data_IF_122973587903
#
_entry.id   IF_122973587903
#
_cell.length_a   1.000
_cell.length_b   1.000
_cell.length_c   1.000
_cell.angle_alpha   90.00
_cell.angle_beta   90.00
_cell.angle_gamma   90.00
#
_symmetry.space_group_name_H-M   'P 1'
#
loop_
_entity.id
_entity.type
_entity.pdbx_description
1 polymer ?
#
# COMPACT_ATOMS: atom_id res chain seq x y z
N UNK A 1 56.91 -2.27 -3.11
CA UNK A 1 56.27 -1.02 -3.15
C UNK A 1 54.84 -0.88 -4.12
N UNK A 2 54.61 -2.66 -4.67
CA UNK A 2 53.58 -2.79 -5.22
C UNK A 2 52.60 -3.53 -5.18
N UNK A 3 52.49 -3.85 -3.50
CA UNK A 3 51.35 -4.84 -2.93
C UNK A 3 50.45 -4.07 -2.34
N UNK A 4 50.62 -2.75 -2.34
CA UNK A 4 49.29 -1.69 -1.69
C UNK A 4 48.56 -1.30 -2.28
N UNK A 5 49.00 -0.88 -3.51
CA UNK A 5 48.18 -0.59 -4.41
C UNK A 5 47.09 -1.39 -5.38
N UNK A 6 47.49 -2.58 -4.96
CA UNK A 6 46.35 -3.65 -5.65
C UNK A 6 44.91 -4.07 -4.36
N UNK A 7 45.70 -3.11 -3.38
CA UNK A 7 44.21 -3.89 -1.97
C UNK A 7 43.74 -2.66 -1.90
N UNK A 8 43.65 -1.28 -2.50
CA UNK A 8 42.90 0.36 -2.17
C UNK A 8 41.96 -0.14 -3.96
N UNK A 9 42.40 -0.67 -5.24
CA UNK A 9 41.85 -0.74 -5.97
C UNK A 9 40.89 -2.14 -6.04
N UNK A 10 40.84 -3.10 -5.19
CA UNK A 10 39.68 -4.28 -4.94
C UNK A 10 38.64 -3.55 -3.63
N UNK A 11 39.27 -2.88 -2.81
CA UNK A 11 38.35 -2.27 -1.96
C UNK A 11 37.67 -0.93 -2.16
N UNK A 12 37.98 -0.17 -3.29
CA UNK A 12 37.47 0.49 -3.77
C UNK A 12 36.66 0.44 -5.07
N UNK A 13 36.40 -0.98 -5.43
CA UNK A 13 35.75 -1.92 -6.43
C UNK A 13 34.17 -2.20 -5.51
N UNK A 14 34.75 -3.11 -4.38
CA UNK A 14 33.70 -3.70 -3.12
C UNK A 14 32.69 -2.40 -2.36
N UNK A 15 33.04 -1.02 -2.74
CA UNK A 15 32.23 0.12 -2.06
C UNK A 15 31.28 0.93 -2.94
N UNK A 16 31.48 0.87 -4.52
CA UNK A 16 30.69 1.14 -5.80
C UNK A 16 29.35 0.58 -5.85
N UNK A 17 29.37 -0.43 -5.53
CA UNK A 17 28.11 -1.29 -6.15
C UNK A 17 26.91 -2.08 -4.79
N UNK A 18 27.24 -1.48 -3.70
CA UNK A 18 25.96 -1.57 -3.03
C UNK A 18 25.26 -0.01 -3.09
N UNK A 19 24.30 -0.90 -3.98
CA UNK A 19 23.01 -0.58 -4.25
C UNK A 19 22.25 -1.27 -3.01
N UNK A 20 21.82 -0.58 -2.11
CA UNK A 20 21.21 -0.93 -0.88
C UNK A 20 19.85 -1.63 -1.52
N UNK A 21 20.01 -2.82 -0.97
CA UNK A 21 19.69 -3.92 -1.60
C UNK A 21 18.43 -3.86 -1.13
N UNK A 22 17.42 -3.72 -2.01
CA UNK A 22 15.60 -3.42 -1.54
C UNK A 22 14.88 -4.68 -1.39
N UNK A 23 14.85 -4.98 -0.21
CA UNK A 23 13.97 -5.81 0.67
C UNK A 23 12.67 -5.80 0.73
N UNK A 24 11.72 -6.19 -0.69
CA UNK A 24 10.87 -6.36 -0.97
C UNK A 24 9.74 -7.52 -0.09
N UNK A 25 9.19 -6.90 0.48
CA UNK A 25 7.97 -7.90 1.37
C UNK A 25 7.64 -9.32 0.49
N UNK A 26 7.42 -10.01 0.35
CA UNK A 26 6.41 -10.69 -0.44
C UNK A 26 5.61 -11.20 0.04
N UNK A 27 4.17 -10.87 -0.56
CA UNK A 27 3.04 -11.40 0.52
C UNK A 27 2.62 -13.16 0.01
N UNK A 28 2.11 -13.94 0.44
CA UNK A 28 0.70 -14.57 0.10
C UNK A 28 0.33 -14.74 -1.05
N UNK A 29 -0.52 -15.47 -1.42
CA UNK A 29 -0.76 -15.74 -2.42
C UNK A 29 -2.55 -15.13 -2.78
N UNK A 30 -2.60 -14.15 -3.63
CA UNK A 30 -3.70 -13.29 -4.11
C UNK A 30 -4.03 -12.38 -4.97
N UNK A 31 -5.13 -11.77 -4.94
CA UNK A 31 -5.05 -10.60 -6.28
C UNK A 31 -5.43 -9.64 -5.80
N UNK A 32 -4.20 -8.84 -6.50
CA UNK A 32 -4.49 -7.17 -6.57
C UNK A 32 -5.35 -6.49 -7.82
N UNK A 33 -6.16 -5.67 -7.30
CA UNK A 33 -7.07 -5.24 -8.07
C UNK A 33 -6.64 -3.61 -8.50
N UNK A 34 -5.82 -2.73 -9.17
CA UNK A 34 -5.88 -2.20 -10.10
C UNK A 34 -6.81 -0.92 -10.26
N UNK A 35 -7.58 -0.19 -10.12
CA UNK A 35 -9.12 -0.38 -10.54
C UNK A 35 -8.69 1.63 -11.91
N UNK A 36 -6.95 2.00 -11.59
CA UNK A 36 -7.06 2.48 -12.74
C UNK A 36 -5.41 2.69 -12.64
N UNK A 37 -4.67 2.43 -13.92
CA UNK A 37 -3.24 2.30 -14.34
C UNK A 37 -3.32 3.26 -16.00
N UNK A 38 -2.48 3.47 -15.91
CA UNK A 38 -2.08 4.56 -17.45
C UNK A 38 -1.18 3.80 -18.09
N UNK A 39 -1.16 3.80 -19.51
CA UNK A 39 -0.01 3.26 -20.61
C UNK A 39 -0.20 4.05 -21.78
N UNK A 40 1.22 4.03 -21.95
CA UNK A 40 1.92 4.93 -22.93
C UNK A 40 2.02 3.43 -23.83
N UNK A 41 1.29 3.55 -25.16
CA UNK A 41 2.15 2.52 -26.51
C UNK A 41 2.10 3.43 -27.99
N UNK A 42 3.84 2.96 -28.05
CA UNK A 42 3.86 3.49 -29.63
C UNK A 42 3.57 2.47 -30.38
N UNK A 43 2.51 2.16 -30.99
CA UNK A 43 2.28 1.31 -32.36
C UNK A 43 2.65 2.07 -33.94
N UNK A 44 3.33 1.15 -35.07
CA UNK A 44 3.70 1.55 -35.79
C UNK A 44 3.01 0.97 -37.14
N UNK A 45 1.84 1.79 -37.73
CA UNK A 45 1.64 1.03 -39.12
C UNK A 45 1.68 1.30 -40.22
N UNK A 46 3.12 1.61 -40.70
CA UNK A 46 3.19 2.07 -41.58
C UNK A 46 3.64 3.68 -40.87
N UNK A 47 3.42 4.22 -40.08
CA UNK A 47 3.75 5.29 -39.10
C UNK A 47 3.58 5.54 -38.05
N UNK A 48 4.09 5.84 -36.83
CA UNK A 48 4.51 6.01 -35.39
C UNK A 48 3.09 6.37 -35.40
N UNK A 49 2.42 5.79 -34.35
CA UNK A 49 1.03 6.36 -33.06
C UNK A 49 1.41 6.27 -32.10
N UNK A 50 0.95 7.06 -31.48
CA UNK A 50 0.91 7.18 -29.74
C UNK A 50 -0.15 6.85 -29.11
N UNK A 51 -0.41 5.95 -28.50
CA UNK A 51 -1.79 5.67 -27.63
C UNK A 51 -1.40 6.12 -26.41
N UNK A 52 -2.45 6.71 -25.96
CA UNK A 52 -2.19 7.42 -23.98
C UNK A 52 -3.88 6.72 -23.74
N UNK A 53 -3.40 5.50 -22.81
CA UNK A 53 -4.77 4.76 -22.92
C UNK A 53 -5.00 4.93 -20.73
N UNK A 54 -6.33 4.70 -20.45
CA UNK A 54 -6.05 4.22 -19.05
C UNK A 54 -7.22 3.33 -18.92
N UNK A 55 -7.45 2.33 -17.50
CA UNK A 55 -8.11 1.59 -17.42
C UNK A 55 -7.51 0.94 -16.17
N UNK A 56 -8.50 -0.20 -15.93
CA UNK A 56 -8.61 -1.12 -14.51
C UNK A 56 -7.09 -2.42 -14.89
N UNK A 57 -6.68 -3.25 -14.35
CA UNK A 57 -5.87 -4.12 -14.34
C UNK A 57 -5.96 -4.97 -13.40
N UNK A 58 -5.67 -6.12 -13.48
CA UNK A 58 -5.91 -7.40 -12.01
C UNK A 58 -4.46 -8.39 -12.51
N UNK A 59 -3.50 -8.48 -11.08
CA UNK A 59 -2.69 -9.64 -11.05
C UNK A 59 -3.20 -10.03 -10.27
N UNK A 60 -2.95 -11.79 -10.45
CA UNK A 60 -2.56 -12.58 -9.90
C UNK A 60 -1.67 -12.48 -9.06
N UNK A 61 -1.19 -13.28 -7.89
CA UNK A 61 -0.01 -13.28 -7.31
C UNK A 61 -0.20 -15.04 -6.93
N UNK A 62 1.21 -15.24 -6.94
CA UNK A 62 1.12 -16.71 -6.22
C UNK A 62 1.72 -16.70 -5.25
N UNK A 63 2.06 -17.90 -4.32
CA UNK A 63 3.05 -18.45 -2.97
C UNK A 63 4.32 -17.60 -2.81
N UNK A 64 5.52 -17.19 -2.15
CA UNK A 64 6.50 -16.75 -2.14
C UNK A 64 7.66 -18.10 -2.63
N UNK A 65 8.38 -18.59 -3.24
CA UNK A 65 9.33 -19.23 -3.26
C UNK A 65 10.65 -18.80 -2.96
N UNK A 66 10.84 -19.87 -1.88
CA UNK A 66 12.29 -19.94 -1.52
C UNK A 66 13.18 -20.58 -2.62
N UNK A 67 14.16 -19.00 -3.08
CA UNK A 67 15.07 -20.05 -3.65
C UNK A 67 16.43 -18.99 -3.25
N UNK A 68 17.16 -18.88 -3.93
CA UNK A 68 18.92 -18.06 -3.46
C UNK A 68 18.28 -16.51 -3.71
N UNK A 69 17.55 -15.81 -4.66
CA UNK A 69 16.74 -14.99 -4.55
C UNK A 69 15.32 -15.13 -4.19
N UNK A 70 14.09 -14.82 -3.39
CA UNK A 70 12.91 -15.23 -3.01
C UNK A 70 12.48 -14.93 -4.29
N UNK A 71 11.15 -15.47 -4.03
CA UNK A 71 10.47 -14.64 -5.77
C UNK A 71 9.10 -14.60 -5.23
N UNK A 72 7.84 -14.07 -6.08
CA UNK A 72 6.67 -14.77 -5.74
C UNK A 72 6.56 -14.76 -7.67
N UNK A 73 5.24 -15.58 -7.74
CA UNK A 73 5.18 -15.85 -9.47
C UNK A 73 3.77 -15.12 -9.19
N UNK A 74 3.74 -14.41 -10.79
CA UNK A 74 2.66 -13.45 -10.89
C UNK A 74 1.92 -14.05 -12.29
N UNK A 75 0.92 -13.38 -12.34
CA UNK A 75 0.36 -13.27 -13.77
C UNK A 75 -0.52 -11.94 -13.75
N UNK A 76 -0.86 -11.33 -15.11
CA UNK A 76 -1.97 -10.20 -15.10
C UNK A 76 -2.85 -10.83 -16.02
N UNK A 77 -4.07 -11.21 -15.08
CA UNK A 77 -5.27 -11.45 -15.51
C UNK A 77 -6.08 -10.56 -15.82
N UNK A 78 -5.77 -9.09 -15.59
CA UNK A 78 -6.91 -8.59 -16.48
C UNK A 78 -6.42 -7.40 -16.95
N UNK A 79 -6.03 -6.40 -17.79
CA UNK A 79 -5.63 -5.57 -18.44
C UNK A 79 -6.94 -4.99 -19.38
N UNK A 80 -7.88 -3.38 -19.15
CA UNK A 80 -8.46 -3.33 -20.02
C UNK A 80 -8.77 -1.34 -19.90
N UNK A 81 -8.15 -1.05 -21.11
CA UNK A 81 -7.34 0.19 -21.42
C UNK A 81 -8.60 0.58 -22.34
N UNK A 82 -8.94 1.64 -22.13
CA UNK A 82 -9.79 2.68 -22.97
C UNK A 82 -8.50 3.53 -23.62
N UNK A 83 -8.62 3.93 -24.59
CA UNK A 83 -6.99 4.91 -25.49
C UNK A 83 -8.05 5.93 -25.89
N UNK A 84 -7.79 7.63 -26.74
CA UNK A 84 -7.88 8.25 -27.35
C UNK A 84 -8.78 7.55 -28.66
N UNK A 85 -9.55 8.04 -29.49
CA UNK A 85 -10.20 7.42 -30.49
C UNK A 85 -11.06 6.37 -30.28
N UNK A 86 -11.37 5.90 -28.94
CA UNK A 86 -12.25 4.85 -29.05
C UNK A 86 -11.46 3.00 -29.27
N UNK A 87 -10.17 3.46 -29.35
CA UNK A 87 -9.45 2.27 -29.48
C UNK A 87 -9.22 1.68 -27.81
N UNK A 88 -9.28 0.75 -28.38
CA UNK A 88 -9.01 -0.72 -26.96
C UNK A 88 -7.75 -1.11 -26.55
N UNK A 89 -7.47 -1.77 -25.72
CA UNK A 89 -6.44 -2.71 -25.06
C UNK A 89 -7.03 -3.57 -24.35
N UNK A 90 -6.79 -4.57 -24.82
CA UNK A 90 -7.05 -6.28 -23.62
C UNK A 90 -6.25 -6.85 -23.73
N UNK A 91 -6.06 -7.76 -22.72
CA UNK A 91 -5.20 -9.14 -22.57
C UNK A 91 -5.93 -9.79 -23.73
N UNK A 92 -5.26 -10.80 -24.57
CA UNK A 92 -5.47 -11.78 -25.48
C UNK A 92 -5.49 -12.65 -24.32
N UNK A 93 -7.09 -13.31 -24.95
CA UNK A 93 -7.75 -14.45 -23.82
C UNK A 93 -7.01 -15.56 -23.95
N UNK A 94 -6.39 -15.86 -25.07
CA UNK A 94 -5.76 -17.41 -25.95
C UNK A 94 -4.47 -17.49 -25.13
N UNK A 95 -3.75 -16.62 -24.38
CA UNK A 95 -2.29 -16.40 -24.14
C UNK A 95 -2.39 -15.88 -22.77
N UNK A 96 -1.53 -16.74 -22.00
CA UNK A 96 -1.62 -16.24 -20.59
C UNK A 96 -0.33 -14.84 -20.62
N UNK A 97 -0.22 -14.31 -19.63
CA UNK A 97 0.46 -13.36 -19.52
C UNK A 97 1.10 -13.30 -18.15
N UNK A 98 2.03 -14.07 -17.97
CA UNK A 98 2.74 -14.47 -16.83
C UNK A 98 4.08 -13.11 -16.44
N UNK A 99 4.30 -13.31 -14.87
CA UNK A 99 5.09 -12.05 -14.45
C UNK A 99 6.15 -12.61 -13.60
N UNK A 100 7.19 -11.95 -13.02
CA UNK A 100 7.46 -12.31 -11.54
C UNK A 100 8.18 -11.22 -10.56
N UNK A 101 8.07 -11.20 -9.66
CA UNK A 101 8.67 -10.50 -8.65
C UNK A 101 9.55 -10.75 -7.69
N UNK A 102 10.80 -10.52 -7.54
CA UNK A 102 11.73 -10.62 -6.40
C UNK A 102 12.07 -9.95 -5.49
N UNK A 103 12.55 -10.64 -4.49
CA UNK A 103 12.97 -9.90 -3.38
C UNK A 103 13.66 -8.84 -2.97
N UNK A 104 14.27 -8.71 -4.20
CA UNK A 104 15.51 -7.74 -4.82
C UNK A 104 14.84 -6.82 -5.27
N UNK A 105 13.56 -6.91 -5.51
CA UNK A 105 12.67 -5.29 -6.31
C UNK A 105 12.42 -5.83 -7.55
N UNK A 106 13.58 -7.14 -8.61
CA UNK A 106 13.13 -6.79 -9.68
C UNK A 106 11.94 -7.25 -9.60
N UNK A 107 10.99 -6.43 -11.06
CA UNK A 107 9.60 -7.13 -11.62
C UNK A 107 9.73 -6.80 -13.01
N UNK A 108 8.88 -7.95 -14.04
CA UNK A 108 8.15 -8.24 -14.97
C UNK A 108 7.26 -8.91 -15.46
N UNK A 109 6.26 -8.59 -16.25
CA UNK A 109 5.20 -9.18 -17.23
C UNK A 109 5.53 -9.59 -18.73
N UNK A 110 5.55 -10.61 -18.91
CA UNK A 110 5.49 -10.69 -20.76
C UNK A 110 4.12 -10.76 -20.58
N UNK A 111 3.20 -9.60 -21.25
CA UNK A 111 2.34 -9.70 -21.61
C UNK A 111 1.78 -9.90 -23.18
N UNK A 112 1.00 -10.71 -23.28
CA UNK A 112 -0.23 -10.87 -24.81
C UNK A 112 -0.93 -10.03 -24.86
N UNK A 113 -1.19 -8.95 -25.81
CA UNK A 113 -2.94 -8.09 -25.60
C UNK A 113 -3.27 -8.29 -27.10
N UNK A 114 -4.48 -7.89 -27.15
CA UNK A 114 -5.56 -7.58 -28.32
C UNK A 114 -5.45 -5.78 -28.29
N UNK A 115 -5.38 -4.93 -29.60
CA UNK A 115 -5.43 -3.73 -29.83
C UNK A 115 -6.89 -3.80 -31.09
N UNK A 116 -7.96 -3.49 -29.94
CA UNK A 116 -8.76 -2.66 -30.89
C UNK A 116 -9.35 -1.31 -31.41
N UNK A 117 -8.82 -1.34 -33.03
CA UNK A 117 -9.25 0.06 -33.92
C UNK A 117 -10.33 0.31 -33.91
N UNK A 118 -11.02 1.29 -34.33
CA UNK A 118 -12.34 1.20 -34.68
C UNK A 118 -12.64 2.00 -35.71
N UNK A 119 -13.70 1.35 -36.77
CA UNK A 119 -13.67 2.25 -37.90
C UNK A 119 -14.97 1.11 -38.36
N UNK A 120 -15.35 1.24 -39.65
CA UNK A 120 -16.86 0.85 -40.33
C UNK A 120 -16.60 -0.83 -40.16
N UNK A 121 -15.08 -1.52 -40.12
CA UNK A 121 -15.15 -2.70 -39.57
C UNK A 121 -13.73 -2.76 -38.90
N UNK A 122 -14.08 -2.91 -37.27
CA UNK A 122 -12.55 -2.89 -36.43
C UNK A 122 -11.83 -3.53 -37.22
N UNK A 123 -10.38 -3.43 -36.55
CA UNK A 123 -9.24 -3.88 -36.89
C UNK A 123 -9.33 -4.62 -35.21
N UNK A 124 -8.85 -5.91 -35.00
CA UNK A 124 -8.18 -6.18 -34.07
C UNK A 124 -6.60 -6.62 -34.85
N UNK A 125 -5.88 -6.04 -33.79
CA UNK A 125 -4.53 -6.62 -33.34
C UNK A 125 -4.20 -7.32 -32.35
N UNK A 126 -3.22 -8.26 -32.47
CA UNK A 126 -2.68 -9.14 -31.35
C UNK A 126 -1.21 -9.49 -31.29
N UNK A 127 -0.49 -10.03 -30.71
CA UNK A 127 0.72 -10.41 -30.72
C UNK A 127 1.10 -11.45 -31.51
N UNK A 128 2.12 -11.53 -32.62
CA UNK A 128 2.11 -12.77 -33.76
C UNK A 128 2.57 -14.02 -32.79
N UNK A 129 3.69 -13.94 -32.10
CA UNK A 129 4.39 -14.61 -31.73
C UNK A 129 5.17 -14.23 -30.32
N UNK A 130 5.38 -13.61 -29.75
CA UNK A 130 6.42 -12.66 -28.64
C UNK A 130 5.17 -11.95 -28.06
N UNK A 131 5.59 -12.08 -26.39
CA UNK A 131 4.85 -11.42 -25.50
C UNK A 131 5.62 -9.94 -25.54
N UNK A 132 5.01 -8.74 -25.29
CA UNK A 132 5.52 -7.58 -25.27
C UNK A 132 5.99 -7.72 -23.36
N UNK A 133 7.36 -7.97 -23.27
CA UNK A 133 8.12 -7.94 -22.04
C UNK A 133 8.33 -6.78 -21.56
N UNK A 134 7.57 -6.32 -20.15
CA UNK A 134 7.64 -5.54 -19.41
C UNK A 134 8.33 -5.16 -18.39
N UNK A 135 9.36 -4.32 -17.76
CA UNK A 135 10.00 -4.51 -16.70
C UNK A 135 10.03 -3.22 -15.76
N UNK A 136 10.50 -3.65 -14.35
CA UNK A 136 10.30 -2.49 -13.06
C UNK A 136 11.34 -2.64 -12.18
N UNK A 137 12.13 -1.67 -11.29
CA UNK A 137 12.51 -2.05 -10.14
C UNK A 137 11.21 -1.38 -8.94
N UNK A 138 10.69 -2.47 -7.97
CA UNK A 138 9.75 -1.98 -7.51
C UNK A 138 9.69 -2.43 -5.86
N UNK A 139 9.33 -1.23 -5.02
CA UNK A 139 9.56 -1.01 -3.18
C UNK A 139 9.38 -1.91 -2.95
N UNK A 140 7.50 -2.46 -2.96
CA UNK A 140 6.98 -3.05 -2.15
C UNK A 140 5.68 -4.06 -3.07
N UNK A 141 5.14 -5.10 -2.74
CA UNK A 141 4.07 -5.54 -3.75
C UNK A 141 2.86 -5.30 -2.76
N UNK A 142 1.62 -4.78 -3.75
CA UNK A 142 1.92 -4.31 -5.29
C UNK A 142 2.56 -3.27 -5.77
N UNK A 143 2.68 -3.22 -6.84
CA UNK A 143 3.86 -2.33 -7.20
C UNK A 143 3.26 -0.94 -7.19
N UNK A 144 2.72 -0.44 -6.59
CA UNK A 144 2.23 1.33 -6.76
C UNK A 144 3.11 2.23 -6.66
N UNK A 145 2.53 2.71 -7.58
CA UNK A 145 3.52 3.82 -8.47
C UNK A 145 4.86 3.97 -9.10
N UNK A 146 4.35 2.41 -8.87
CA UNK A 146 5.90 1.91 -10.19
C UNK A 146 5.56 2.47 -11.65
N UNK A 147 6.79 2.55 -12.51
CA UNK A 147 6.25 2.53 -14.25
C UNK A 147 7.12 1.27 -14.74
N UNK A 148 6.49 0.34 -15.55
CA UNK A 148 6.73 -1.07 -16.00
C UNK A 148 7.05 -0.47 -17.94
N UNK A 149 8.14 -0.14 -17.94
CA UNK A 149 8.85 -0.35 -19.53
C UNK A 149 8.87 -1.39 -20.37
N UNK A 150 8.70 -1.69 -21.88
CA UNK A 150 8.70 -2.47 -22.62
C UNK A 150 9.68 -1.44 -23.40
N UNK A 151 10.92 -2.41 -23.82
CA UNK A 151 11.59 -1.56 -24.66
C UNK A 151 11.83 -2.65 -26.15
N UNK A 152 11.37 -3.78 -26.29
CA UNK A 152 11.13 -4.71 -26.52
C UNK A 152 10.25 -4.55 -28.18
N UNK A 153 10.66 -4.92 -29.39
CA UNK A 153 9.69 -4.64 -30.56
C UNK A 153 8.94 -6.02 -30.95
N UNK A 154 7.56 -5.48 -30.84
CA UNK A 154 7.06 -6.91 -31.02
C UNK A 154 5.75 -7.17 -32.09
N UNK A 155 5.86 -7.76 -33.49
CA UNK A 155 5.11 -7.87 -34.73
C UNK A 155 3.75 -8.22 -33.73
N UNK A 156 2.60 -7.28 -34.45
CA UNK A 156 1.39 -7.50 -34.10
C UNK A 156 0.56 -7.92 -35.25
N UNK A 157 -0.21 -9.09 -35.11
CA UNK A 157 -0.70 -9.58 -36.22
C UNK A 157 -2.16 -9.08 -36.29
N UNK A 158 -3.22 -9.12 -37.56
CA UNK A 158 -4.18 -9.24 -37.48
C UNK A 158 -4.85 -10.64 -37.53
N UNK A 159 -6.41 -10.65 -37.09
CA UNK A 159 -7.23 -11.88 -37.16
C UNK A 159 -6.56 -13.39 -38.12
N UNK A 160 -6.19 -13.25 -39.14
CA UNK A 160 -5.63 -14.03 -40.22
C UNK A 160 -4.10 -14.52 -39.78
N UNK A 161 -3.73 -13.81 -39.29
CA UNK A 161 -2.30 -13.88 -38.73
C UNK A 161 -1.15 -13.49 -39.35
N UNK A 162 -1.75 -12.31 -39.92
CA UNK A 162 -0.92 -11.73 -41.04
C UNK A 162 -0.20 -10.32 -40.22
N UNK A 163 0.93 -9.64 -40.20
CA UNK A 163 2.27 -8.73 -40.02
C UNK A 163 0.88 -7.79 -40.25
N UNK A 164 0.83 -7.14 -39.21
CA UNK A 164 0.00 -5.45 -39.78
C UNK A 164 0.51 -4.53 -39.06
N UNK A 165 1.41 -4.44 -38.03
CA UNK A 165 1.54 -3.53 -37.25
C UNK A 165 2.94 -3.87 -36.07
N UNK A 166 3.25 -3.22 -35.67
CA UNK A 166 4.76 -3.31 -34.48
C UNK A 166 3.97 -2.60 -33.47
N UNK A 167 4.25 -3.24 -32.25
CA UNK A 167 4.55 -2.10 -30.92
C UNK A 167 6.24 -1.96 -30.75
N UNK A 168 6.39 -1.17 -30.50
CA UNK A 168 7.68 -0.10 -30.51
C UNK A 168 8.19 0.07 -29.04
N UNK A 169 7.11 0.34 -28.24
CA UNK A 169 7.30 1.40 -27.11
C UNK A 169 6.29 1.22 -26.28
N UNK A 170 6.26 0.74 -25.01
CA UNK A 170 4.98 -0.07 -23.76
C UNK A 170 5.66 1.06 -22.76
N UNK A 171 4.84 2.20 -21.98
CA UNK A 171 4.86 2.33 -20.24
C UNK A 171 3.72 1.79 -19.84
N UNK A 172 4.09 1.20 -18.64
CA UNK A 172 2.67 1.01 -17.85
C UNK A 172 2.85 1.67 -16.41
N UNK A 173 2.18 2.63 -16.15
CA UNK A 173 2.19 2.95 -14.53
C UNK A 173 0.98 2.74 -13.93
N UNK A 174 2.12 1.39 -13.21
CA UNK A 174 0.86 0.72 -12.61
C UNK A 174 0.56 2.29 -11.22
N UNK A 175 -0.41 2.91 -11.68
CA UNK A 175 -0.91 4.19 -10.97
C UNK A 175 -1.08 3.15 -9.41
N UNK A 176 -1.28 3.96 -8.52
CA UNK A 176 -1.75 2.99 -7.09
C UNK A 176 -3.08 2.73 -7.48
N UNK A 177 -4.06 1.83 -6.73
CA UNK A 177 -5.60 2.21 -6.91
C UNK A 177 -5.67 3.19 -6.83
N UNK A 178 -5.96 3.57 -8.04
CA UNK A 178 -7.12 5.20 -7.87
C UNK A 178 -7.76 4.94 -6.87
N UNK A 179 -7.39 5.72 -5.45
CA UNK A 179 -7.78 5.73 -3.98
C UNK A 179 -9.27 6.35 -4.69
N UNK A 180 -10.22 5.72 -4.50
CA UNK A 180 -11.65 5.91 -5.49
C UNK A 180 -11.27 7.22 -5.83
N UNK A 181 -11.79 7.68 -7.06
CA UNK A 181 -12.84 9.39 -7.07
C UNK A 181 -13.82 9.51 -6.10
N UNK A 182 -13.94 8.44 -5.65
CA UNK A 182 -14.66 8.31 -4.02
C UNK A 182 -13.92 7.89 -2.79
N UNK A 183 -12.51 7.49 -2.20
CA UNK A 183 -11.78 7.08 -1.19
C UNK A 183 -11.44 8.64 -0.52
N UNK A 184 -12.18 9.30 0.12
CA UNK A 184 -11.43 10.58 0.49
C UNK A 184 -10.32 9.95 1.56
N UNK A 185 -9.56 10.15 0.81
CA UNK A 185 -7.78 10.34 1.02
C UNK A 185 -7.92 11.76 1.56
N UNK A 186 -9.06 12.85 1.21
CA UNK A 186 -9.23 13.82 1.82
C UNK A 186 -10.49 13.83 2.97
N UNK A 187 -10.77 12.44 3.70
CA UNK A 187 -11.35 12.89 4.99
C UNK A 187 -10.93 13.21 5.85
N UNK A 188 -10.91 14.54 6.14
CA UNK A 188 -10.22 15.01 7.25
C UNK A 188 -10.22 14.27 8.74
N UNK A 189 -11.17 12.76 8.56
CA UNK A 189 -11.92 12.33 9.28
C UNK A 189 -12.08 10.54 8.94
N UNK A 190 -11.52 9.84 10.44
CA UNK A 190 -11.52 8.00 10.42
C UNK A 190 -11.95 7.31 11.72
N UNK A 191 -12.28 7.00 11.58
CA UNK A 191 -12.82 6.17 12.54
C UNK A 191 -13.05 4.85 12.83
N UNK A 192 -12.22 3.91 14.01
CA UNK A 192 -11.88 2.83 14.53
C UNK A 192 -12.66 2.28 15.51
N UNK A 193 -13.45 1.03 15.89
CA UNK A 193 -13.47 0.30 16.64
C UNK A 193 -12.64 0.02 17.75
N UNK A 194 -12.13 0.44 19.10
CA UNK A 194 -11.78 -0.38 20.51
C UNK A 194 -12.08 -1.45 20.89
N UNK A 195 -11.08 -2.23 21.65
CA UNK A 195 -11.45 -2.90 22.91
C UNK A 195 -10.61 -2.91 24.12
N UNK A 196 -10.88 -2.95 25.11
CA UNK A 196 -10.30 -3.24 26.41
C UNK A 196 -10.75 -3.78 27.44
N UNK A 197 -10.15 -5.04 27.59
CA UNK A 197 -10.56 -5.83 28.49
C UNK A 197 -9.38 -6.54 29.64
N UNK A 198 -10.35 -5.80 31.00
CA UNK A 198 -9.86 -6.36 32.24
C UNK A 198 -9.95 -7.47 32.68
N UNK A 199 -8.66 -8.13 33.45
CA UNK A 199 -9.13 -9.00 33.93
C UNK A 199 -9.53 -8.28 35.18
N UNK A 200 -11.02 -9.33 36.07
CA UNK A 200 -12.04 -8.75 36.83
C UNK A 200 -10.97 -9.22 38.40
N UNK A 201 -9.92 -10.00 37.86
CA UNK A 201 -9.23 -10.65 39.13
C UNK A 201 -8.04 -10.18 39.39
N UNK A 202 -7.42 -9.16 38.86
CA UNK A 202 -5.91 -8.65 38.73
C UNK A 202 -5.89 -7.12 38.24
N UNK A 203 -4.57 -6.77 38.46
CA UNK A 203 -4.37 -5.27 37.59
C UNK A 203 -4.38 -5.74 36.12
N UNK A 204 -4.37 -6.50 35.57
CA UNK A 204 -3.80 -6.98 34.07
C UNK A 204 -4.76 -6.80 33.18
N UNK A 205 -4.63 -6.88 31.78
CA UNK A 205 -5.23 -6.64 30.46
C UNK A 205 -5.46 -7.88 29.95
N UNK A 206 -6.76 -8.49 29.52
CA UNK A 206 -7.02 -9.70 28.57
C UNK A 206 -6.69 -9.31 27.34
N UNK A 207 -7.35 -8.08 27.06
CA UNK A 207 -7.18 -7.47 25.63
C UNK A 207 -6.81 -6.22 25.70
N UNK A 208 -6.41 -5.70 24.62
CA UNK A 208 -5.10 -4.22 24.85
C UNK A 208 -5.82 -4.12 23.04
N UNK A 209 -6.20 -2.58 22.99
CA UNK A 209 -5.97 -2.25 21.18
C UNK A 209 -4.77 -1.04 21.49
N UNK A 210 -4.16 -1.10 20.30
CA UNK A 210 -2.98 -0.42 19.55
C UNK A 210 -4.05 0.19 18.76
N UNK A 211 -4.26 1.84 18.26
CA UNK A 211 -4.22 2.36 16.96
C UNK A 211 -3.12 2.48 16.77
N UNK A 212 -2.30 2.16 15.00
CA UNK A 212 -1.78 2.38 14.14
C UNK A 212 -2.37 3.01 13.30
N UNK A 213 -1.30 4.88 13.19
CA UNK A 213 -1.16 6.05 12.35
C UNK A 213 -0.19 5.90 11.29
N UNK A 214 -0.45 5.92 10.21
CA UNK A 214 0.68 6.21 9.01
C UNK A 214 0.78 7.23 8.51
N UNK A 215 1.33 8.44 8.03
CA UNK A 215 1.45 9.46 7.58
C UNK A 215 1.79 9.29 6.17
N UNK A 216 0.84 9.04 4.82
CA UNK A 216 0.73 9.15 3.66
C UNK A 216 1.58 10.06 2.84
N UNK A 217 1.33 11.27 3.50
CA UNK A 217 1.76 12.84 2.74
C UNK A 217 3.42 12.90 3.20
N UNK A 218 4.27 12.60 1.84
CA UNK A 218 5.72 12.66 2.17
C UNK A 218 6.59 13.02 2.20
N UNK A 219 5.76 14.54 2.47
CA UNK A 219 6.73 16.00 2.90
C UNK A 219 6.15 16.94 3.66
N UNK A 220 5.07 16.19 4.36
CA UNK A 220 4.27 17.41 5.17
C UNK A 220 3.93 16.47 6.49
N UNK A 221 4.27 16.90 7.81
CA UNK A 221 3.95 16.37 9.50
C UNK A 221 2.24 16.87 9.57
N UNK A 222 1.92 15.91 9.44
CA UNK A 222 0.36 15.87 9.84
C UNK A 222 0.38 16.22 11.16
N UNK A 223 -0.56 16.67 11.77
CA UNK A 223 -1.62 16.69 13.55
C UNK A 223 -2.28 15.92 13.03
N UNK A 224 -2.53 14.48 14.19
CA UNK A 224 -3.48 13.96 13.87
C UNK A 224 -4.48 14.00 15.65
N UNK A 225 -5.46 14.99 15.78
CA UNK A 225 -6.35 15.36 16.38
C UNK A 225 -7.30 14.35 16.97
N UNK A 226 -6.99 13.09 18.10
CA UNK A 226 -7.55 11.64 18.65
C UNK A 226 -9.20 12.23 19.52
N UNK A 227 -9.98 11.91 19.05
CA UNK A 227 -11.72 12.00 19.92
C UNK A 227 -11.83 10.30 20.70
N UNK A 228 -11.39 9.97 21.44
CA UNK A 228 -12.13 8.91 21.97
C UNK A 228 -13.34 8.68 22.50
N UNK A 229 -14.21 7.88 22.11
CA UNK A 229 -15.96 7.88 22.64
C UNK A 229 -16.29 6.31 22.69
N UNK A 230 -16.95 6.62 24.55
CA UNK A 230 -17.28 5.33 24.45
C UNK A 230 -18.16 4.63 23.90
N UNK A 231 -18.51 3.10 24.47
CA UNK A 231 -20.21 2.79 23.79
C UNK A 231 -21.45 3.06 23.87
N UNK A 232 -21.40 4.05 24.67
CA UNK A 232 -22.56 5.18 25.15
C UNK A 232 -22.37 6.54 24.27
N UNK A 233 -21.71 6.44 23.36
CA UNK A 233 -21.50 7.63 22.28
C UNK A 233 -21.06 9.08 23.19
N UNK A 234 -20.50 8.77 24.24
CA UNK A 234 -19.70 9.97 25.34
C UNK A 234 -18.54 10.01 24.87
N UNK A 235 -17.91 10.92 24.84
CA UNK A 235 -16.39 11.72 24.55
C UNK A 235 -15.67 11.28 25.82
N UNK A 236 -14.77 10.20 26.15
CA UNK A 236 -14.24 10.56 27.45
C UNK A 236 -12.52 10.95 27.28
N UNK A 237 -12.16 11.33 26.05
CA UNK A 237 -10.92 11.70 26.09
C UNK A 237 -10.42 12.60 24.91
N UNK A 238 -9.56 13.66 24.69
CA UNK A 238 -8.86 13.38 23.29
C UNK A 238 -7.43 13.87 23.39
N UNK A 239 -6.64 13.67 22.41
CA UNK A 239 -5.29 14.19 22.55
C UNK A 239 -4.87 14.27 21.23
N UNK A 240 -3.57 14.37 20.94
CA UNK A 240 -2.86 15.21 19.94
C UNK A 240 -1.46 14.65 19.62
N UNK A 241 -1.16 13.97 17.94
CA UNK A 241 0.41 13.98 18.15
C UNK A 241 0.46 14.40 16.34
N UNK A 242 2.18 13.74 16.46
CA UNK A 242 2.30 14.54 15.02
C UNK A 242 2.68 13.66 14.42
N UNK A 243 2.18 12.91 13.35
CA UNK A 243 2.72 11.84 12.51
C UNK A 243 4.12 12.59 11.64
N UNK A 244 5.22 12.31 11.55
CA UNK A 244 6.08 12.08 10.70
C UNK A 244 5.75 12.08 9.32
N UNK A 245 6.25 12.45 8.40
CA UNK A 245 6.26 12.00 6.68
C UNK A 245 6.38 10.38 6.90
N UNK A 246 5.93 9.81 6.15
CA UNK A 246 6.18 8.30 5.99
C UNK A 246 6.48 7.80 7.25
N UNK A 247 5.90 7.74 8.39
CA UNK A 247 6.41 7.11 9.92
C UNK A 247 4.67 6.94 10.04
N UNK A 248 5.15 5.61 10.97
CA UNK A 248 4.39 4.51 11.50
C UNK A 248 4.24 4.99 12.78
N UNK A 249 3.52 5.71 13.34
CA UNK A 249 3.20 5.83 15.02
C UNK A 249 2.02 4.81 15.42
N UNK A 250 2.38 3.29 16.75
CA UNK A 250 1.43 2.68 17.35
C UNK A 250 1.12 3.74 19.03
N UNK A 251 -0.19 4.20 19.08
CA UNK A 251 -0.60 4.55 19.60
C UNK A 251 -1.28 3.60 20.65
N UNK A 252 -1.37 2.99 22.21
CA UNK A 252 -1.84 2.22 23.15
C UNK A 252 -2.72 2.61 23.47
N UNK A 253 -4.02 2.32 23.22
CA UNK A 253 -5.72 3.47 23.02
C UNK A 253 -5.57 2.75 24.87
N UNK A 254 -6.10 1.47 25.26
CA UNK A 254 -5.82 1.13 26.44
C UNK A 254 -5.49 1.57 27.68
N UNK A 255 -3.84 1.83 27.61
CA UNK A 255 -2.78 2.23 28.65
C UNK A 255 -3.10 3.59 28.57
N UNK A 256 -3.23 4.21 27.26
CA UNK A 256 -3.41 6.03 27.23
C UNK A 256 -4.80 6.46 28.11
N UNK A 257 -6.06 6.09 28.24
CA UNK A 257 -6.99 5.61 28.68
C UNK A 257 -6.77 6.13 30.31
N UNK A 258 -6.00 4.61 30.50
CA UNK A 258 -5.80 4.27 32.00
C UNK A 258 -4.77 5.01 32.73
N UNK A 259 -3.74 5.54 32.19
CA UNK A 259 -3.27 6.70 32.56
C UNK A 259 -4.14 7.49 32.77
N UNK A 260 -4.62 8.23 32.16
CA UNK A 260 -5.52 9.70 31.98
C UNK A 260 -6.57 9.94 32.92
N UNK A 261 -7.65 8.57 32.65
CA UNK A 261 -8.69 8.33 33.91
C UNK A 261 -8.49 7.57 34.85
N UNK A 262 -7.57 7.18 34.69
CA UNK A 262 -7.56 6.32 36.29
C UNK A 262 -7.95 4.51 35.80
N UNK A 263 -7.98 3.72 37.17
CA UNK A 263 -7.93 2.49 36.84
C UNK A 263 -9.64 1.88 36.91
N UNK A 264 -10.48 2.48 36.99
CA UNK A 264 -11.78 1.61 36.65
C UNK A 264 -12.60 2.34 36.20
N UNK A 265 -11.83 3.53 35.51
CA UNK A 265 -12.81 4.77 34.58
C UNK A 265 -12.44 4.48 32.93
N UNK A 266 -11.62 3.34 32.65
CA UNK A 266 -11.73 2.92 31.12
C UNK A 266 -12.87 2.22 30.54
N UNK A 267 -13.46 2.77 29.50
CA UNK A 267 -14.20 2.12 28.60
C UNK A 267 -14.44 0.52 28.29
N UNK A 268 -14.86 -0.25 28.25
CA UNK A 268 -14.41 -1.51 28.10
C UNK A 268 -14.44 -1.56 26.59
N UNK A 269 -15.06 -0.83 25.71
CA UNK A 269 -15.00 -0.89 24.31
C UNK A 269 -15.67 0.72 23.61
N UNK A 270 -15.34 1.18 22.70
CA UNK A 270 -16.36 2.41 21.65
C UNK A 270 -15.17 2.88 20.75
N UNK A 271 -15.43 3.61 20.21
CA UNK A 271 -14.90 4.59 18.78
C UNK A 271 -13.91 5.15 18.91
N UNK A 272 -13.26 5.38 18.15
CA UNK A 272 -11.89 6.51 18.23
C UNK A 272 -12.07 7.11 16.61
N UNK A 273 -12.31 8.17 16.60
CA UNK A 273 -12.09 9.07 15.73
C UNK A 273 -11.10 10.23 15.31
N UNK A 274 -10.43 10.01 14.37
CA UNK A 274 -8.99 10.61 14.39
C UNK A 274 -9.50 11.97 13.25
N UNK A 275 -8.79 13.15 13.26
CA UNK A 275 -8.87 14.12 12.41
C UNK A 275 -7.77 14.90 12.15
N UNK A 276 -7.08 15.19 10.89
CA UNK A 276 -5.75 15.44 10.40
C UNK A 276 -5.97 16.70 10.25
N UNK A 277 -4.75 17.38 10.64
CA UNK A 277 -4.60 18.82 10.22
C UNK A 277 -2.85 19.22 9.96
N UNK A 278 -2.19 20.09 8.90
CA UNK A 278 -3.30 20.51 7.67
C UNK A 278 -3.95 19.40 6.76
N UNK A 279 -4.76 19.81 6.16
CA UNK A 279 -5.56 18.90 5.54
C UNK A 279 -4.65 17.72 4.48
N UNK A 280 -4.66 16.11 4.55
CA UNK A 280 -3.51 15.02 4.17
C UNK A 280 -4.21 13.84 4.32
N UNK A 281 -2.87 12.91 3.61
CA UNK A 281 -3.18 11.64 4.05
C UNK A 281 -3.26 10.99 5.04
N UNK A 282 -3.80 10.47 5.81
CA UNK A 282 -3.27 9.49 6.61
C UNK A 282 -4.25 7.91 6.63
N UNK A 283 -4.04 7.17 7.11
CA UNK A 283 -4.47 5.97 7.01
C UNK A 283 -3.91 5.29 8.65
N UNK A 284 -5.21 4.47 8.62
CA UNK A 284 -5.31 3.75 10.08
C UNK A 284 -5.91 2.39 10.42
N UNK A 285 -4.92 1.72 11.53
CA UNK A 285 -6.09 0.91 11.56
C UNK A 285 -5.67 -0.22 13.22
N UNK A 286 -6.54 -0.42 13.36
CA UNK A 286 -6.21 -1.10 15.26
C UNK A 286 -5.79 -2.45 14.86
N UNK A 287 -4.68 -3.01 16.50
CA UNK A 287 -4.51 -4.14 16.55
C UNK A 287 -4.99 -4.39 18.35
N UNK A 288 -6.17 -5.59 18.22
CA UNK A 288 -6.24 -5.84 19.23
C UNK A 288 -5.45 -7.15 19.62
N UNK A 289 -4.78 -7.32 20.89
CA UNK A 289 -4.22 -8.10 21.22
C UNK A 289 -4.63 -8.56 22.95
N UNK A 290 -5.10 -10.17 22.25
CA UNK A 290 -5.28 -11.07 23.10
C UNK A 290 -4.47 -11.61 23.98
N UNK A 291 -4.27 -11.51 25.45
CA UNK A 291 -3.72 -12.35 26.05
C UNK A 291 -3.34 -12.04 27.78
N UNK A 292 -2.60 -12.03 28.63
CA UNK A 292 -2.66 -11.87 30.12
C UNK A 292 -1.16 -10.40 29.84
N UNK A 293 -1.52 -9.12 30.01
CA UNK A 293 -0.73 -8.09 29.89
C UNK A 293 -0.75 -7.58 31.39
N UNK A 294 0.41 -7.46 32.22
CA UNK A 294 0.61 -6.23 33.24
C UNK A 294 0.28 -4.81 32.44
N UNK A 295 -0.57 -4.30 33.52
CA UNK A 295 -1.25 -3.05 33.39
C UNK A 295 -0.29 -2.21 33.35
N UNK A 296 1.03 -2.14 33.87
CA UNK A 296 2.08 -1.35 33.70
C UNK A 296 2.82 -1.53 32.74
N UNK A 297 2.70 -2.37 31.57
CA UNK A 297 3.28 -3.32 30.46
C UNK A 297 2.94 -2.59 29.23
N UNK A 298 3.23 -1.44 28.65
CA UNK A 298 2.57 -0.68 27.63
C UNK A 298 2.95 -1.27 26.88
N UNK A 299 4.25 -1.61 26.53
CA UNK A 299 4.76 -2.98 25.07
C UNK A 299 4.63 -3.96 25.58
N UNK A 300 3.72 -5.08 25.24
CA UNK A 300 3.98 -6.38 25.30
C UNK A 300 4.85 -7.47 24.83
N UNK A 301 5.10 -6.86 23.48
CA UNK A 301 6.11 -7.66 23.08
C UNK A 301 7.62 -7.31 23.83
N UNK A 302 8.20 -6.31 24.50
CA UNK A 302 9.02 -5.59 24.73
C UNK A 302 9.48 -6.41 26.01
N UNK A 303 8.89 -7.41 26.47
CA UNK A 303 9.07 -7.95 27.98
C UNK A 303 9.11 -9.59 27.70
N UNK A 304 9.12 -9.65 26.40
CA UNK A 304 8.56 -11.33 25.82
C UNK A 304 7.32 -11.51 26.28
N UNK A 305 6.84 -11.11 26.81
CA UNK A 305 5.32 -11.90 27.03
C UNK A 305 4.69 -11.81 25.51
N UNK A 306 4.15 -13.16 24.82
CA UNK A 306 3.93 -13.94 23.93
C UNK A 306 2.12 -13.44 24.01
N UNK A 307 1.57 -12.40 22.82
CA UNK A 307 0.48 -12.35 22.57
C UNK A 307 -0.30 -13.44 22.46
N UNK A 308 -1.53 -14.51 22.73
CA UNK A 308 -2.23 -15.31 22.46
C UNK A 308 -3.15 -15.26 21.51
N UNK A 309 -3.33 -14.08 20.69
CA UNK A 309 -4.23 -14.10 19.96
C UNK A 309 -4.08 -12.61 19.46
N UNK A 310 -3.74 -12.48 17.88
CA UNK A 310 -3.76 -10.92 17.17
C UNK A 310 -4.64 -10.74 16.49
N UNK A 311 -6.03 -9.90 16.98
CA UNK A 311 -6.50 -8.91 15.32
C UNK A 311 -6.38 -8.04 14.78
N UNK A 312 -6.37 -7.44 13.62
CA UNK A 312 -6.70 -6.02 12.94
C UNK A 312 -7.64 -6.17 12.28
N UNK A 313 -8.14 -4.90 12.37
CA UNK A 313 -8.92 -4.00 11.58
C UNK A 313 -8.94 -2.70 11.06
N UNK A 314 -9.04 -2.40 9.99
CA UNK A 314 -9.41 -1.35 9.22
C UNK A 314 -9.80 0.02 9.47
N UNK A 315 -9.45 1.23 9.69
CA UNK A 315 -10.51 2.11 10.03
C UNK A 315 -11.59 2.88 8.85
N UNK A 316 -12.71 3.06 9.29
CA UNK A 316 -13.25 3.47 8.24
C UNK A 316 -13.24 4.90 8.36
N UNK A 317 -13.61 5.00 6.77
CA UNK A 317 -13.63 6.80 6.55
C UNK A 317 -14.69 7.04 6.73
N UNK A 318 -14.34 8.06 7.52
CA UNK A 318 -16.14 8.79 8.02
C UNK A 318 -16.30 10.24 6.67
N UNK A 319 -17.31 10.29 5.69
CA UNK A 319 -17.64 10.98 4.86
C UNK A 319 -18.41 12.74 5.48
N UNK A 320 -17.88 13.90 5.02
CA UNK A 320 -17.93 15.05 5.62
C UNK A 320 -19.40 15.12 5.85
N UNK A 321 -20.67 14.43 5.27
CA UNK A 321 -21.88 14.68 5.11
C UNK A 321 -22.10 14.38 6.91
N UNK A 322 -21.45 13.41 7.26
CA UNK A 322 -21.63 12.83 8.83
C UNK A 322 -20.91 13.73 9.75
N UNK A 323 -19.55 13.78 9.65
CA UNK A 323 -19.04 14.65 10.33
C UNK A 323 -17.53 15.49 9.25
N UNK A 324 -17.31 16.89 9.91
CA UNK A 324 -16.21 17.37 9.58
C UNK A 324 -14.77 17.73 10.38
N UNK A 325 -13.48 17.52 10.26
CA UNK A 325 -12.26 17.76 11.62
C UNK A 325 -12.75 18.79 12.54
N UNK A 326 -13.36 19.97 11.85
CA UNK A 326 -13.65 21.56 12.29
C UNK A 326 -14.88 20.53 13.88
N UNK A 327 -15.93 20.27 13.04
CA UNK A 327 -16.38 19.35 13.74
C UNK A 327 -16.22 18.52 15.30
N UNK A 328 -15.24 17.81 14.78
CA UNK A 328 -14.94 17.26 15.74
C UNK A 328 -13.68 17.77 16.50
N UNK A 329 -13.38 18.60 16.20
CA UNK A 329 -12.29 19.13 17.26
C UNK A 329 -13.03 20.30 17.82
N UNK A 330 -14.22 20.74 17.83
CA UNK A 330 -15.09 21.19 18.55
C UNK A 330 -15.51 20.79 19.72
N UNK A 331 -15.45 19.63 19.73
CA UNK A 331 -16.44 18.50 20.65
C UNK A 331 -15.33 19.11 21.55
N UNK A 332 -15.75 19.36 23.12
CA UNK A 332 -15.76 19.31 24.54
C UNK A 332 -15.37 17.61 24.87
N UNK A 333 -14.09 17.30 25.37
CA UNK A 333 -13.61 16.39 25.84
C UNK A 333 -12.54 16.70 27.00
N UNK A 334 -12.71 15.90 28.12
CA UNK A 334 -11.40 15.41 28.66
C UNK A 334 -10.02 15.73 27.94
N UNK A 335 -8.83 16.60 28.61
CA UNK A 335 -7.55 16.17 27.50
C UNK A 335 -6.96 15.40 28.15
N UNK A 336 -6.44 14.22 27.65
CA UNK A 336 -5.62 13.32 27.46
C UNK A 336 -4.32 14.10 27.85
N UNK A 337 -3.57 14.01 29.10
CA UNK A 337 -2.22 14.70 28.86
C UNK A 337 -0.76 13.37 28.61
N UNK A 338 -1.29 12.27 28.79
CA UNK A 338 -0.12 11.04 28.94
C UNK A 338 -0.85 10.25 27.62
N UNK A 339 -0.03 10.24 26.77
CA UNK A 339 -0.45 9.43 25.14
C UNK A 339 0.74 8.22 25.48
N UNK A 340 0.72 6.94 25.43
CA UNK A 340 1.62 6.22 24.97
C UNK A 340 1.88 6.02 23.55
N UNK A 341 2.92 6.09 23.12
CA UNK A 341 3.39 6.21 21.74
C UNK A 341 4.01 5.54 21.43
N UNK A 342 4.07 4.38 20.91
CA UNK A 342 5.27 3.66 20.71
C UNK A 342 5.97 4.30 19.05
N UNK A 343 6.65 5.02 19.33
CA UNK A 343 7.62 6.01 17.85
C UNK A 343 8.56 5.20 17.54
N UNK A 344 8.01 4.45 16.17
CA UNK A 344 8.88 3.84 15.80
C UNK A 344 9.99 4.48 15.05
N UNK A 345 10.56 5.30 15.51
CA UNK A 345 11.50 6.37 14.82
C UNK A 345 12.57 5.17 14.58
N UNK A 346 12.23 3.95 13.22
CA UNK A 346 13.79 3.38 12.85
C UNK A 346 14.72 4.41 12.23
N UNK A 347 15.81 4.18 12.11
CA UNK A 347 16.73 5.43 11.63
C UNK A 347 16.38 5.24 10.34
N UNK A 348 15.72 6.44 9.16
CA UNK A 348 15.61 6.05 8.20
C UNK A 348 16.89 5.84 7.41
N UNK A 349 16.69 5.04 6.63
CA UNK A 349 17.85 3.97 5.43
C UNK A 349 19.06 5.46 4.65
#
# INVERSE_FOLDING_TARGET
MNALLLIVTAALLSYANRAAAFDVFLPPAGEDVLPATKATLMVDMGGAMELRCSGPTRIRRGDPVVAPVPYIETEMVQLDLSCGNGIMVHLDPRMPSPGQTSKNGDSFFDIFVEITVPGTTPVVLHNCSAPARMQATVGHVPPLGSVYYGANQVDLCDQSNQPLARLTHVEHEVNGVPKPESSGEVSEVFSCFYECKKDPRSTDWLEITSLMLINQTADVTLTAEVLVINGNETPVGKFRTRLSPLDLDEINICATLDLSLGQNAVPPAGVIEVSLAPTGGAYGWVKNLLGRFRRSDYEPFGAGQLATGVGKTECRLVGPNVTTARKLRAISAPVLQRVYIENTADPKP
#
